data_IF_688904305867
#
_entry.id   IF_688904305867
#
_cell.length_a   1.000
_cell.length_b   1.000
_cell.length_c   1.000
_cell.angle_alpha   90.00
_cell.angle_beta   90.00
_cell.angle_gamma   90.00
#
_symmetry.space_group_name_H-M   'P 1'
#
loop_
_entity.id
_entity.type
_entity.pdbx_description
1 polymer ?
#
# COMPACT_ATOMS: atom_id res chain seq x y z
N UNK A 1 5.47 -22.71 -26.29
CA UNK A 1 5.67 -21.57 -27.47
C UNK A 1 4.50 -20.52 -26.77
N UNK A 2 4.78 -19.40 -25.89
CA UNK A 2 4.30 -18.35 -25.81
C UNK A 2 3.52 -17.50 -27.10
N UNK A 3 2.48 -17.57 -27.53
CA UNK A 3 2.08 -16.99 -28.45
C UNK A 3 1.46 -14.96 -28.25
N UNK A 4 2.02 -14.05 -28.70
CA UNK A 4 1.36 -13.01 -28.77
C UNK A 4 2.39 -12.14 -27.76
N UNK A 5 3.31 -11.84 -27.88
CA UNK A 5 4.11 -11.16 -26.73
C UNK A 5 4.00 -9.80 -27.03
N UNK A 6 2.83 -9.13 -27.39
CA UNK A 6 2.50 -7.99 -27.35
C UNK A 6 3.40 -6.43 -26.63
N UNK A 7 3.92 -6.78 -25.23
CA UNK A 7 4.57 -6.67 -24.74
C UNK A 7 6.12 -5.88 -25.11
N UNK A 8 6.75 -7.03 -26.02
CA UNK A 8 8.16 -6.79 -26.69
C UNK A 8 7.68 -5.42 -27.97
N UNK A 9 6.62 -4.82 -28.45
CA UNK A 9 6.26 -3.57 -28.89
C UNK A 9 6.68 -2.48 -28.22
N UNK A 10 6.70 -2.71 -26.68
CA UNK A 10 6.67 -1.26 -26.01
C UNK A 10 8.30 -1.18 -25.58
N UNK A 11 9.11 -2.18 -26.28
CA UNK A 11 10.36 -2.32 -25.64
C UNK A 11 11.66 -0.69 -26.30
N UNK A 12 12.35 -0.44 -25.59
CA UNK A 12 12.50 0.84 -25.99
C UNK A 12 13.74 0.67 -27.46
N UNK A 13 13.82 1.66 -28.12
CA UNK A 13 14.85 1.70 -29.28
C UNK A 13 16.09 1.96 -28.91
N UNK A 14 17.26 1.44 -28.14
CA UNK A 14 18.44 1.76 -27.33
C UNK A 14 19.62 2.85 -28.15
N UNK A 15 19.54 2.87 -29.68
CA UNK A 15 19.62 4.49 -30.13
C UNK A 15 19.79 5.77 -29.82
N UNK A 16 18.72 6.03 -29.22
CA UNK A 16 17.94 7.31 -28.43
C UNK A 16 18.50 7.47 -27.22
N UNK A 17 18.32 6.49 -26.45
CA UNK A 17 18.33 6.61 -24.60
C UNK A 17 20.12 6.83 -24.55
N UNK A 18 20.35 8.21 -24.49
CA UNK A 18 21.29 8.54 -23.67
C UNK A 18 20.68 9.84 -22.39
N UNK A 19 21.40 9.72 -21.48
CA UNK A 19 20.76 11.00 -20.04
C UNK A 19 20.76 11.98 -20.62
N UNK A 20 20.21 12.77 -20.68
CA UNK A 20 20.20 14.37 -21.35
C UNK A 20 20.17 15.01 -19.90
N UNK A 21 20.95 15.76 -19.46
CA UNK A 21 21.00 16.28 -18.30
C UNK A 21 20.54 17.98 -18.37
N UNK A 22 20.20 18.15 -19.33
CA UNK A 22 18.83 19.44 -19.99
C UNK A 22 17.46 19.40 -19.64
N UNK A 23 17.05 20.57 -18.64
CA UNK A 23 16.16 19.92 -18.48
C UNK A 23 14.94 20.15 -19.50
N UNK A 24 15.56 20.51 -20.60
CA UNK A 24 14.53 20.55 -22.10
C UNK A 24 14.43 19.09 -22.60
N UNK A 25 15.09 18.18 -22.32
CA UNK A 25 15.06 16.91 -23.22
C UNK A 25 14.48 16.03 -21.71
N UNK A 26 14.67 15.97 -20.46
CA UNK A 26 14.52 15.64 -19.80
C UNK A 26 12.45 15.28 -20.08
N UNK A 27 12.32 16.23 -20.42
CA UNK A 27 10.59 16.39 -20.49
C UNK A 27 10.55 16.01 -21.48
N UNK A 28 11.07 15.97 -22.90
CA UNK A 28 10.78 15.55 -24.35
C UNK A 28 11.06 14.05 -24.07
N UNK A 29 11.84 13.33 -23.13
CA UNK A 29 12.31 12.04 -22.30
C UNK A 29 11.37 10.88 -21.95
N UNK A 30 11.11 12.01 -20.89
CA UNK A 30 9.44 11.98 -20.10
C UNK A 30 7.88 11.62 -20.95
N UNK A 31 7.99 12.38 -21.77
CA UNK A 31 6.63 12.40 -23.14
C UNK A 31 6.79 11.08 -23.79
N UNK A 32 8.14 10.81 -24.36
CA UNK A 32 7.75 9.70 -25.19
C UNK A 32 8.81 8.22 -24.78
N UNK A 33 8.80 7.96 -23.16
CA UNK A 33 8.87 7.02 -22.42
C UNK A 33 10.16 6.68 -22.85
N UNK A 34 10.97 7.29 -23.23
CA UNK A 34 12.61 7.30 -23.32
C UNK A 34 13.36 7.60 -22.23
N UNK A 35 12.47 8.25 -21.04
CA UNK A 35 13.64 7.91 -19.97
C UNK A 35 14.68 6.66 -18.95
N UNK A 36 15.60 6.69 -19.10
CA UNK A 36 16.45 5.48 -18.35
C UNK A 36 15.46 4.89 -16.79
N UNK A 37 14.95 6.21 -16.22
CA UNK A 37 14.26 5.64 -15.23
C UNK A 37 13.16 4.45 -15.20
N UNK A 38 12.49 5.45 -16.04
CA UNK A 38 11.22 4.49 -15.75
C UNK A 38 11.08 3.28 -16.80
N UNK A 39 11.85 3.73 -18.04
CA UNK A 39 12.43 1.62 -18.33
C UNK A 39 12.85 1.02 -17.72
N UNK A 40 13.91 1.28 -16.52
CA UNK A 40 14.43 0.13 -15.61
C UNK A 40 13.29 -0.71 -14.53
N UNK A 41 12.55 0.65 -14.27
CA UNK A 41 11.51 -0.01 -13.36
C UNK A 41 10.24 -0.71 -14.60
N UNK A 42 9.88 -0.54 -15.73
CA UNK A 42 9.10 -1.38 -16.87
C UNK A 42 10.34 -2.95 -16.43
N UNK A 43 11.41 -2.96 -16.70
CA UNK A 43 12.18 -4.01 -16.76
C UNK A 43 12.33 -4.84 -15.25
N UNK A 44 12.17 -4.21 -14.52
CA UNK A 44 12.09 -4.68 -12.99
C UNK A 44 10.89 -5.32 -12.83
N UNK A 45 9.27 -4.46 -13.62
CA UNK A 45 8.10 -5.04 -13.36
C UNK A 45 7.87 -6.55 -14.21
N UNK A 46 8.35 -6.09 -15.23
CA UNK A 46 8.48 -7.78 -16.22
C UNK A 46 8.91 -8.84 -15.20
N UNK A 47 10.04 -8.83 -15.13
CA UNK A 47 11.03 -9.86 -14.21
C UNK A 47 10.00 -10.05 -12.47
N UNK A 48 9.56 -9.10 -12.07
CA UNK A 48 8.81 -9.43 -11.23
C UNK A 48 7.12 -9.90 -11.52
N UNK A 49 6.80 -9.63 -12.41
CA UNK A 49 5.63 -10.38 -12.73
C UNK A 49 6.04 -11.95 -13.66
N UNK A 50 7.02 -11.64 -14.04
CA UNK A 50 7.63 -13.53 -14.16
C UNK A 50 7.74 -14.64 -12.64
N UNK A 51 8.63 -14.09 -12.06
CA UNK A 51 8.75 -14.55 -10.66
C UNK A 51 7.56 -14.68 -10.10
N UNK A 52 6.69 -13.78 -10.27
CA UNK A 52 5.06 -13.91 -9.20
C UNK A 52 4.60 -15.56 -10.00
N UNK A 53 4.86 -15.97 -11.25
CA UNK A 53 4.27 -16.86 -12.00
C UNK A 53 4.74 -18.10 -11.49
N UNK A 54 6.41 -18.24 -11.21
CA UNK A 54 6.98 -19.26 -10.77
C UNK A 54 6.84 -19.73 -9.34
N UNK A 55 6.58 -18.81 -8.31
CA UNK A 55 6.38 -18.97 -6.77
C UNK A 55 5.16 -18.04 -6.37
N UNK A 56 3.84 -18.50 -6.93
CA UNK A 56 2.84 -17.55 -6.39
C UNK A 56 2.16 -17.37 -5.32
N UNK A 57 2.71 -18.41 -4.34
CA UNK A 57 1.92 -18.23 -3.20
C UNK A 57 2.47 -17.83 -1.36
N UNK A 58 4.05 -18.34 -1.98
CA UNK A 58 4.80 -17.91 -1.02
C UNK A 58 5.75 -16.92 -1.43
N UNK A 59 5.91 -16.78 -2.76
CA UNK A 59 7.11 -16.18 -3.46
C UNK A 59 8.67 -16.65 -3.05
N UNK A 60 9.56 -15.99 -3.16
CA UNK A 60 11.26 -15.67 -2.93
C UNK A 60 11.62 -15.31 -1.44
N UNK A 61 10.73 -14.98 -0.76
CA UNK A 61 10.90 -14.75 0.47
C UNK A 61 11.41 -12.89 0.66
N UNK A 62 11.28 -12.22 1.77
CA UNK A 62 11.07 -11.01 2.10
C UNK A 62 12.77 -10.81 1.59
N UNK A 63 13.06 -8.94 0.90
CA UNK A 63 14.31 -8.79 0.49
C UNK A 63 15.34 -9.48 -0.49
N UNK A 64 14.30 -10.98 -0.95
CA UNK A 64 15.46 -11.78 -2.32
C UNK A 64 14.99 -11.15 -3.65
N UNK A 65 13.80 -10.13 -3.87
CA UNK A 65 13.79 -9.62 -5.15
C UNK A 65 15.38 -9.29 -5.63
N UNK A 66 16.31 -8.66 -5.08
CA UNK A 66 17.62 -8.13 -5.77
C UNK A 66 18.29 -9.25 -6.18
N UNK A 67 18.07 -10.30 -5.49
CA UNK A 67 18.38 -11.75 -5.48
C UNK A 67 18.53 -12.75 -6.41
N UNK A 68 17.19 -12.43 -7.37
CA UNK A 68 17.00 -13.53 -7.99
C UNK A 68 16.55 -12.90 -9.24
N UNK A 69 15.96 -11.60 -9.59
CA UNK A 69 15.26 -10.82 -10.56
C UNK A 69 15.94 -10.98 -11.76
N UNK A 70 17.36 -10.84 -11.64
CA UNK A 70 18.12 -11.48 -13.07
C UNK A 70 17.90 -12.57 -14.56
N UNK A 71 17.62 -13.33 -12.95
CA UNK A 71 17.23 -15.10 -14.23
C UNK A 71 15.60 -14.64 -14.87
N UNK A 72 15.07 -13.59 -14.33
CA UNK A 72 13.84 -13.86 -14.71
C UNK A 72 13.66 -12.46 -15.64
N UNK A 73 14.75 -11.57 -16.06
CA UNK A 73 14.54 -10.75 -16.92
C UNK A 73 14.41 -10.82 -18.18
N UNK A 74 14.07 -10.47 -19.72
CA UNK A 74 14.16 -10.84 -20.89
C UNK A 74 15.19 -9.66 -21.24
N UNK A 75 16.16 -10.31 -22.16
CA UNK A 75 17.33 -9.45 -22.76
C UNK A 75 16.97 -8.44 -23.75
N UNK A 76 15.73 -8.22 -24.13
CA UNK A 76 15.14 -6.93 -24.86
C UNK A 76 14.60 -5.88 -23.93
N UNK A 77 14.97 -5.70 -23.17
CA UNK A 77 14.52 -4.84 -22.13
C UNK A 77 15.93 -4.38 -21.55
N UNK A 78 16.75 -4.92 -21.13
CA UNK A 78 18.94 -4.24 -20.71
C UNK A 78 19.05 -2.86 -21.46
N UNK A 79 19.39 -2.27 -20.13
CA UNK A 79 19.95 -1.11 -20.35
C UNK A 79 21.02 -1.22 -19.99
N UNK A 80 22.11 -0.39 -20.06
CA UNK A 80 23.61 -0.02 -19.36
C UNK A 80 23.53 -0.08 -17.92
N UNK A 81 22.09 0.30 -17.12
CA UNK A 81 21.98 0.55 -15.86
C UNK A 81 21.40 -1.02 -14.82
N UNK A 82 20.82 -1.75 -15.71
CA UNK A 82 20.34 -3.04 -15.56
C UNK A 82 21.22 -4.03 -14.24
N UNK A 83 22.53 -3.78 -14.31
CA UNK A 83 23.66 -4.03 -13.54
C UNK A 83 22.96 -4.33 -11.79
N UNK A 84 22.22 -3.09 -11.97
CA UNK A 84 21.79 -2.85 -10.08
C UNK A 84 22.43 -2.52 -8.89
N UNK A 85 23.43 -1.57 -9.34
CA UNK A 85 24.68 -2.08 -8.76
C UNK A 85 24.25 -1.39 -7.22
N UNK A 86 23.33 -0.50 -7.34
CA UNK A 86 22.92 0.10 -5.58
C UNK A 86 21.62 -1.17 -5.28
N UNK A 87 21.42 -2.01 -5.69
CA UNK A 87 20.39 -3.04 -5.00
C UNK A 87 18.64 -2.41 -5.15
N UNK A 88 18.61 -1.82 -5.87
CA UNK A 88 17.12 -1.32 -5.87
C UNK A 88 15.87 -1.71 -6.40
N UNK A 89 14.77 -1.80 -5.87
CA UNK A 89 13.96 -2.63 -5.60
C UNK A 89 12.91 -2.96 -6.96
N UNK A 90 11.38 -2.85 -6.64
CA UNK A 90 10.53 -2.76 -7.87
C UNK A 90 10.16 -1.62 -8.06
N UNK A 91 10.15 -0.75 -7.05
CA UNK A 91 9.35 0.33 -6.98
C UNK A 91 8.45 0.04 -7.47
N UNK A 92 7.31 -0.65 -6.77
CA UNK A 92 5.51 -0.94 -6.69
C UNK A 92 5.49 -2.22 -5.45
N UNK A 93 5.48 -1.20 -4.01
CA UNK A 93 5.52 -2.09 -2.99
C UNK A 93 4.36 -3.23 -2.79
N UNK A 94 3.27 -3.07 -3.71
CA UNK A 94 2.59 -4.38 -4.21
C UNK A 94 3.26 -5.49 -5.05
N UNK A 95 3.54 -4.94 -5.76
CA UNK A 95 4.21 -6.31 -7.34
C UNK A 95 5.88 -6.45 -6.19
N UNK A 96 6.48 -5.96 -5.30
CA UNK A 96 7.16 -6.18 -4.60
C UNK A 96 6.42 -7.48 -3.45
N UNK A 97 5.95 -7.21 -2.84
CA UNK A 97 4.70 -8.06 -1.74
C UNK A 97 4.60 -9.29 -2.56
N UNK A 98 4.22 -9.35 -3.72
CA UNK A 98 3.76 -10.29 -4.50
C UNK A 98 4.93 -11.15 -4.64
N UNK A 99 5.97 -10.73 -5.18
CA UNK A 99 7.10 -11.61 -5.33
C UNK A 99 7.67 -12.39 -4.61
N UNK A 100 7.98 -11.46 -3.54
CA UNK A 100 8.90 -11.39 -1.91
C UNK A 100 7.65 -12.82 -1.01
N UNK A 101 6.58 -12.36 -1.06
CA UNK A 101 5.89 -12.93 -0.24
C UNK A 101 4.20 -13.74 -0.97
N UNK A 102 4.07 -13.89 -2.22
CA UNK A 102 3.22 -14.07 -3.03
C UNK A 102 1.90 -13.73 -3.11
N UNK A 103 0.96 -14.30 -2.99
CA UNK A 103 -0.72 -13.53 -3.24
C UNK A 103 -1.16 -13.67 -1.93
N UNK A 104 -0.37 -14.71 -0.85
CA UNK A 104 -0.96 -14.45 0.79
C UNK A 104 -0.29 -13.35 1.22
N UNK A 105 0.81 -12.58 1.04
CA UNK A 105 1.27 -11.69 1.49
C UNK A 105 0.76 -10.50 0.70
N UNK A 106 0.89 -10.63 -0.34
CA UNK A 106 -0.33 -9.57 -1.23
C UNK A 106 -1.41 -9.33 -1.08
N UNK A 107 -2.63 -10.38 -0.22
CA UNK A 107 -3.51 -10.37 0.27
C UNK A 107 -3.59 -9.51 1.40
N UNK A 108 -3.05 -10.31 2.51
CA UNK A 108 -2.63 -9.75 3.67
C UNK A 108 -2.64 -8.30 4.05
N UNK A 109 -1.89 -7.61 3.03
CA UNK A 109 -1.21 -6.76 3.06
C UNK A 109 -2.29 -5.53 2.34
N UNK A 110 -2.90 -5.67 1.26
CA UNK A 110 -3.95 -5.41 0.73
C UNK A 110 -5.63 -5.20 1.37
N UNK A 111 -5.73 -6.11 2.13
CA UNK A 111 -6.60 -6.31 3.28
C UNK A 111 -6.77 -5.23 4.67
N UNK A 112 -5.19 -5.49 4.90
CA UNK A 112 -4.45 -4.13 6.30
C UNK A 112 -4.69 -2.87 5.59
N UNK A 113 -4.55 -2.88 4.40
CA UNK A 113 -5.09 -1.10 3.60
C UNK A 113 -6.25 -1.16 3.80
N UNK A 114 -7.33 -1.95 3.07
CA UNK A 114 -8.40 -1.65 2.96
C UNK A 114 -9.50 -1.68 4.50
N UNK A 115 -8.67 -2.34 5.31
CA UNK A 115 -9.27 -2.53 6.81
C UNK A 115 -9.51 -1.19 7.58
N UNK A 116 -7.85 -0.52 7.20
CA UNK A 116 -7.62 0.80 7.89
C UNK A 116 -8.61 1.78 7.64
N UNK A 117 -9.39 1.97 5.67
CA UNK A 117 -9.72 2.89 5.38
C UNK A 117 -11.00 2.57 5.89
N UNK A 118 -12.03 1.34 6.11
CA UNK A 118 -13.03 1.33 6.49
C UNK A 118 -13.39 1.67 7.57
N UNK A 119 -12.14 1.22 8.54
CA UNK A 119 -12.28 1.66 10.40
C UNK A 119 -12.25 2.88 10.70
N UNK A 120 -11.74 3.68 8.98
CA UNK A 120 -11.51 5.31 9.54
C UNK A 120 -12.93 6.20 9.45
N UNK A 121 -13.22 5.37 8.43
CA UNK A 121 -14.55 5.88 7.99
C UNK A 121 -16.17 5.29 8.93
N UNK A 122 -15.60 4.57 9.74
CA UNK A 122 -17.02 3.98 10.39
C UNK A 122 -16.17 5.21 12.16
N UNK A 123 -15.01 5.04 12.31
CA UNK A 123 -14.79 5.94 13.70
C UNK A 123 -14.99 7.21 13.00
N UNK A 124 -14.96 7.86 11.83
CA UNK A 124 -15.59 9.43 11.16
C UNK A 124 -17.11 9.33 12.01
N UNK A 125 -17.50 8.64 11.32
CA UNK A 125 -19.22 8.33 11.65
C UNK A 125 -19.61 8.54 12.83
N UNK A 126 -18.74 7.60 13.78
CA UNK A 126 -19.23 7.29 15.33
C UNK A 126 -18.72 8.46 15.91
N UNK A 127 -18.10 9.55 15.57
CA UNK A 127 -17.27 10.97 16.28
C UNK A 127 -18.10 12.10 15.95
N UNK A 128 -19.05 12.46 17.01
CA UNK A 128 -19.64 13.85 17.04
C UNK A 128 -18.97 14.98 17.44
N UNK A 129 -17.78 15.23 17.74
CA UNK A 129 -17.06 16.12 17.97
C UNK A 129 -15.96 16.63 16.64
N UNK A 130 -16.54 17.82 16.28
CA UNK A 130 -16.09 18.23 15.03
C UNK A 130 -14.51 18.39 14.87
N UNK A 131 -13.60 18.34 16.02
CA UNK A 131 -12.36 18.51 15.95
C UNK A 131 -11.71 17.64 15.99
N UNK A 132 -12.30 16.48 16.47
CA UNK A 132 -11.86 14.68 16.55
C UNK A 132 -11.94 14.22 14.92
N UNK A 133 -13.03 14.52 14.30
CA UNK A 133 -13.93 14.25 12.92
C UNK A 133 -12.84 14.96 12.32
N UNK A 134 -12.36 15.93 12.32
CA UNK A 134 -10.81 16.82 11.30
C UNK A 134 -9.66 16.02 11.79
N UNK A 135 -9.24 15.93 12.75
CA UNK A 135 -7.72 15.13 12.73
C UNK A 135 -8.61 13.19 12.05
N UNK A 136 -9.32 12.68 12.24
CA UNK A 136 -9.47 11.76 11.74
C UNK A 136 -9.64 11.75 10.15
N UNK A 137 -10.16 12.55 9.53
CA UNK A 137 -9.97 12.76 8.31
C UNK A 137 -9.01 13.21 7.57
N UNK A 138 -8.08 14.25 8.23
CA UNK A 138 -6.41 14.03 8.26
C UNK A 138 -5.67 13.12 7.96
N UNK A 139 -5.56 12.17 8.81
CA UNK A 139 -5.12 10.72 9.25
C UNK A 139 -5.65 9.81 7.83
N UNK A 140 -6.88 10.07 7.34
CA UNK A 140 -7.55 8.89 6.44
C UNK A 140 -6.75 9.89 4.99
N UNK A 141 -7.13 10.73 4.97
CA UNK A 141 -6.66 11.36 3.81
C UNK A 141 -4.74 10.76 3.47
N UNK A 142 -3.74 11.31 4.53
CA UNK A 142 -2.70 10.98 4.71
C UNK A 142 -2.32 9.63 4.36
N UNK A 143 -3.58 8.72 5.27
CA UNK A 143 -2.77 6.61 5.01
C UNK A 143 -3.24 6.67 3.29
N UNK A 144 -4.58 7.09 2.47
CA UNK A 144 -5.01 7.42 1.22
C UNK A 144 -4.13 7.84 0.35
N UNK A 145 -2.97 8.68 0.54
CA UNK A 145 -1.87 9.27 -0.22
C UNK A 145 -0.70 8.45 0.01
N UNK A 146 -0.64 7.82 1.21
CA UNK A 146 0.31 6.72 1.45
C UNK A 146 -0.01 5.42 0.62
N UNK A 147 -0.80 5.08 0.74
CA UNK A 147 -1.19 3.59 -0.25
C UNK A 147 -0.55 3.99 -1.43
N UNK A 148 -1.47 5.48 -2.22
CA UNK A 148 -1.16 5.66 -3.58
C UNK A 148 0.31 5.57 -3.96
N UNK A 149 0.91 6.32 -3.05
CA UNK A 149 2.42 6.50 -3.20
C UNK A 149 2.96 4.83 -3.32
N UNK A 150 2.89 3.95 -2.56
CA UNK A 150 3.20 2.77 -2.73
C UNK A 150 2.87 1.93 -4.35
N UNK A 151 1.92 2.08 -4.48
CA UNK A 151 2.01 2.03 -6.34
C UNK A 151 3.17 2.46 -7.05
N UNK A 152 4.08 3.38 -6.98
CA UNK A 152 5.13 3.42 -7.41
C UNK A 152 6.50 3.44 -6.83
N UNK A 153 6.50 3.10 -5.57
CA UNK A 153 7.51 3.35 -4.69
C UNK A 153 7.29 2.20 -3.58
N UNK A 154 8.40 1.51 -2.87
CA UNK A 154 8.50 0.16 -2.32
C UNK A 154 9.12 0.17 -0.87
N UNK A 155 8.59 2.00 -0.39
CA UNK A 155 9.64 1.94 0.77
C UNK A 155 8.55 2.02 2.28
N UNK A 156 7.47 1.36 1.83
CA UNK A 156 6.60 1.33 3.53
C UNK A 156 7.65 0.32 4.56
N UNK A 157 8.44 -0.32 4.38
CA UNK A 157 9.20 -1.11 5.26
C UNK A 157 10.94 0.04 5.50
N UNK A 158 10.77 1.00 5.00
CA UNK A 158 11.92 1.98 5.85
C UNK A 158 11.29 2.54 7.29
N UNK A 159 12.13 2.61 7.79
CA UNK A 159 11.97 3.55 8.91
C UNK A 159 11.46 4.95 8.61
N UNK A 160 11.71 5.18 7.72
CA UNK A 160 11.12 6.95 7.23
C UNK A 160 9.31 6.65 7.14
N UNK A 161 8.98 5.55 5.84
CA UNK A 161 7.62 5.73 5.69
C UNK A 161 6.68 4.93 6.56
N UNK A 162 7.34 4.30 6.92
CA UNK A 162 6.89 2.43 7.35
C UNK A 162 6.32 3.13 9.12
N UNK A 163 7.27 3.97 9.82
CA UNK A 163 6.42 4.73 10.97
C UNK A 163 5.66 6.03 10.71
N UNK A 164 5.38 6.54 9.29
CA UNK A 164 4.30 7.39 9.36
C UNK A 164 2.75 6.56 9.17
N UNK A 165 2.77 5.41 8.49
CA UNK A 165 2.03 4.31 8.50
C UNK A 165 1.23 4.12 9.54
N UNK A 166 2.31 3.31 10.66
CA UNK A 166 1.80 2.98 12.11
C UNK A 166 1.54 4.12 12.90
N UNK A 167 1.96 5.17 12.75
CA UNK A 167 1.61 6.23 13.32
C UNK A 167 -0.01 6.54 13.22
N UNK A 168 0.11 6.68 11.82
CA UNK A 168 -1.54 6.97 11.36
C UNK A 168 -2.15 5.55 11.75
N UNK A 169 -2.18 4.68 11.88
CA UNK A 169 -3.10 3.53 12.36
C UNK A 169 -3.54 3.86 14.11
N UNK A 170 -2.64 3.94 14.61
CA UNK A 170 -1.98 4.17 15.93
C UNK A 170 -3.37 5.33 16.32
N UNK A 171 -3.49 6.57 15.56
CA UNK A 171 -4.12 7.74 16.23
C UNK A 171 -5.31 7.02 15.74
N UNK A 172 -5.60 6.22 14.93
CA UNK A 172 -7.17 6.20 14.04
C UNK A 172 -7.68 4.99 15.52
N UNK A 173 -6.91 4.34 15.64
CA UNK A 173 -6.67 3.15 16.88
C UNK A 173 -7.64 4.18 18.09
N UNK A 174 -6.19 5.25 18.52
CA UNK A 174 -6.94 5.95 19.47
C UNK A 174 -8.24 6.64 19.59
N UNK A 175 -8.22 7.33 17.97
CA UNK A 175 -9.98 7.59 18.44
C UNK A 175 -11.01 6.67 18.34
N UNK A 176 -11.33 5.26 17.90
CA UNK A 176 -11.72 4.51 18.19
C UNK A 176 -12.03 3.98 19.40
N UNK A 177 -10.93 3.88 20.50
CA UNK A 177 -11.03 3.32 21.90
C UNK A 177 -11.87 5.01 22.32
N UNK A 178 -11.46 6.01 22.14
CA UNK A 178 -12.54 7.02 22.83
C UNK A 178 -14.05 7.61 22.44
N UNK A 179 -14.54 6.56 20.88
CA UNK A 179 -15.83 6.82 21.05
C UNK A 179 -16.56 5.42 21.53
N UNK A 180 -15.43 4.10 21.52
CA UNK A 180 -16.57 3.19 22.19
C UNK A 180 -16.54 3.48 24.10
N UNK A 181 -15.72 4.38 24.37
CA UNK A 181 -15.76 4.96 26.12
C UNK A 181 -16.58 5.94 25.88
N UNK A 182 -16.76 6.83 24.99
CA UNK A 182 -17.99 7.69 24.83
C UNK A 182 -19.45 7.15 25.03
N UNK A 183 -19.33 6.32 24.21
CA UNK A 183 -20.91 5.27 24.09
C UNK A 183 -20.74 4.52 25.49
N UNK A 184 -19.86 3.61 25.91
CA UNK A 184 -20.07 3.37 27.24
C UNK A 184 -20.96 4.10 28.08
N UNK A 185 -20.28 5.27 28.45
CA UNK A 185 -20.21 6.33 29.56
C UNK A 185 -21.72 6.91 29.34
N UNK A 186 -22.42 7.42 27.98
CA UNK A 186 -23.65 7.13 27.95
C UNK A 186 -24.14 6.24 28.50
N UNK A 187 -24.41 5.07 28.01
CA UNK A 187 -25.05 4.15 28.74
C UNK A 187 -25.41 3.79 29.65
N UNK A 188 -23.73 4.01 30.99
CA UNK A 188 -23.95 3.54 31.93
C UNK A 188 -24.71 5.21 32.86
N UNK A 189 -24.89 6.30 32.24
CA UNK A 189 -25.16 7.63 32.89
C UNK A 189 -26.54 7.12 32.63
N UNK A 190 -27.02 6.87 31.15
CA UNK A 190 -28.46 7.14 31.52
C UNK A 190 -29.28 5.85 32.16
N UNK A 191 -28.37 4.69 32.43
CA UNK A 191 -29.21 3.76 33.17
C UNK A 191 -29.69 4.75 34.33
N UNK A 192 -28.44 5.18 35.19
CA UNK A 192 -28.87 5.99 36.29
C UNK A 192 -30.09 6.71 36.51
N UNK A 193 -30.16 7.29 35.15
CA UNK A 193 -30.88 8.57 34.89
C UNK A 193 -33.00 7.59 34.56
N UNK A 194 -32.99 6.62 34.42
CA UNK A 194 -33.81 5.80 34.08
C UNK A 194 -34.55 5.74 35.38
N UNK A 195 -36.57 5.53 35.51
CA UNK A 195 -36.85 5.45 36.33
C UNK A 195 -36.94 3.73 36.71
N UNK A 196 -36.38 3.17 37.97
CA UNK A 196 -35.81 2.33 38.69
C UNK A 196 -37.33 1.48 38.39
N UNK A 197 -38.29 1.62 38.10
CA UNK A 197 -39.36 0.08 37.57
C UNK A 197 -38.89 0.14 36.57
N UNK A 198 -38.48 0.85 35.42
CA UNK A 198 -37.82 0.61 33.96
C UNK A 198 -36.58 -0.23 33.84
N UNK A 199 -35.70 -0.13 34.96
CA UNK A 199 -34.73 -0.52 34.95
C UNK A 199 -34.77 -2.21 35.81
N UNK A 200 -35.58 -2.60 36.10
CA UNK A 200 -36.22 -3.88 36.89
C UNK A 200 -36.72 -4.64 35.60
N UNK A 201 -37.78 -3.94 34.86
CA UNK A 201 -38.39 -4.44 33.65
C UNK A 201 -37.33 -5.10 32.85
N UNK A 202 -36.38 -4.51 32.42
CA UNK A 202 -35.30 -4.92 31.70
C UNK A 202 -34.18 -6.22 32.09
N UNK A 203 -34.15 -5.87 32.91
CA UNK A 203 -33.30 -7.14 33.86
C UNK A 203 -34.29 -8.62 34.03
N UNK A 204 -35.70 -8.44 34.29
CA UNK A 204 -36.41 -9.51 34.19
C UNK A 204 -36.39 -9.99 32.50
N UNK A 205 -36.47 -9.18 31.52
CA UNK A 205 -36.33 -9.72 30.01
C UNK A 205 -35.06 -10.53 29.79
N UNK A 206 -33.95 -10.25 30.64
CA UNK A 206 -32.23 -11.08 30.34
C UNK A 206 -32.15 -12.26 31.08
N UNK A 207 -33.28 -12.22 32.40
CA UNK A 207 -33.12 -13.78 32.85
C UNK A 207 -34.05 -15.01 32.18
N UNK A 208 -34.52 -14.78 31.11
CA UNK A 208 -35.40 -15.70 30.41
C UNK A 208 -34.70 -16.40 29.05
#
# INVERSE_FOLDING_TARGET
MSYDNNYLDFAPDFNKTISHESFGNLMEATYKMEDISTMERVYRWVAAFQMSLDRPWMGFGPGNFVNFYESYTVTSFQTYVSDNPEGSGVHCYYLMTLVEQGYIGLILFIALSFLVLIQAEKIYHRCTNPTRQRIIMAVTLCTVVMDAFLLINDMVETDKMGSFFFVCMAVLVNQDLENSNANRVYYSAGWHLLDPALQLSWLGKCQK
#
